data_IF_163284608852
#
_entry.id   IF_163284608852
#
_cell.length_a   1.000
_cell.length_b   1.000
_cell.length_c   1.000
_cell.angle_alpha   90.00
_cell.angle_beta   90.00
_cell.angle_gamma   90.00
#
_symmetry.space_group_name_H-M   'P 1'
#
loop_
_entity.id
_entity.type
_entity.pdbx_description
1 polymer ?
#
# COMPACT_ATOMS: atom_id res chain seq x y z
N UNK A 1 -9.45 -74.73 -21.11
CA UNK A 1 -9.77 -75.95 -20.46
C UNK A 1 -10.97 -76.44 -21.07
N UNK A 2 -11.99 -76.02 -20.55
CA UNK A 2 -13.28 -76.40 -20.85
C UNK A 2 -13.98 -76.98 -22.23
N UNK A 3 -13.27 -76.33 -23.34
CA UNK A 3 -13.09 -76.02 -24.46
C UNK A 3 -12.91 -77.97 -25.08
N UNK A 4 -11.87 -78.35 -24.36
CA UNK A 4 -11.42 -79.09 -24.57
C UNK A 4 -11.90 -80.17 -24.58
N UNK A 5 -12.78 -80.12 -22.79
CA UNK A 5 -13.97 -81.64 -22.75
C UNK A 5 -14.60 -81.84 -23.36
N UNK A 6 -15.23 -80.29 -23.35
CA UNK A 6 -16.74 -80.62 -24.37
C UNK A 6 -16.41 -81.48 -25.97
N UNK A 7 -15.44 -80.52 -26.69
CA UNK A 7 -15.46 -81.30 -27.92
C UNK A 7 -15.14 -82.50 -27.53
N UNK A 8 -13.93 -83.28 -27.02
CA UNK A 8 -14.06 -84.53 -26.48
C UNK A 8 -14.90 -85.59 -26.17
N UNK A 9 -15.69 -84.76 -25.26
CA UNK A 9 -17.28 -85.43 -25.15
C UNK A 9 -18.17 -85.82 -25.76
N UNK A 10 -18.03 -84.65 -26.71
CA UNK A 10 -18.88 -84.56 -28.23
C UNK A 10 -18.47 -85.48 -29.57
N UNK A 11 -17.22 -85.74 -29.42
CA UNK A 11 -16.78 -86.81 -30.27
C UNK A 11 -16.80 -88.06 -29.63
N UNK A 12 -16.48 -88.67 -27.93
CA UNK A 12 -16.94 -89.48 -27.66
C UNK A 12 -18.15 -89.94 -27.95
N UNK A 13 -19.03 -88.80 -27.39
CA UNK A 13 -20.80 -89.23 -27.74
C UNK A 13 -20.91 -89.48 -29.14
N UNK A 14 -20.34 -89.03 -30.41
CA UNK A 14 -20.06 -88.97 -31.15
C UNK A 14 -20.09 -90.77 -32.08
N UNK A 15 -19.12 -90.93 -31.48
CA UNK A 15 -18.40 -92.69 -31.20
C UNK A 15 -19.14 -93.46 -30.85
N UNK A 16 -19.89 -93.19 -29.68
CA UNK A 16 -20.75 -93.94 -28.67
C UNK A 16 -22.06 -93.84 -29.33
N UNK A 17 -22.45 -93.32 -30.67
CA UNK A 17 -23.79 -93.03 -31.06
C UNK A 17 -24.56 -94.47 -31.13
N UNK A 18 -25.47 -94.51 -30.97
CA UNK A 18 -26.26 -95.99 -31.13
C UNK A 18 -26.22 -96.69 -32.65
N UNK A 19 -25.21 -96.76 -33.01
CA UNK A 19 -24.77 -97.90 -34.06
C UNK A 19 -24.78 -99.21 -34.07
N UNK A 20 -25.93 -100.03 -34.11
CA UNK A 20 -26.39 -101.20 -34.01
C UNK A 20 -25.05 -102.34 -34.65
N UNK A 21 -24.04 -102.66 -33.86
CA UNK A 21 -23.22 -103.47 -34.29
C UNK A 21 -23.34 -104.84 -34.98
N UNK A 22 -22.97 -105.35 -35.62
CA UNK A 22 -22.93 -107.36 -36.13
C UNK A 22 -22.89 -107.45 -34.85
N UNK A 23 -23.95 -108.31 -33.79
CA UNK A 23 -23.87 -109.12 -32.90
C UNK A 23 -24.09 -110.84 -33.23
N UNK A 24 -23.43 -111.17 -34.49
CA UNK A 24 -23.25 -112.65 -34.87
C UNK A 24 -22.49 -113.13 -33.67
N UNK A 25 -21.48 -113.08 -33.29
CA UNK A 25 -20.00 -113.88 -32.77
C UNK A 25 -21.09 -114.24 -31.42
N UNK A 26 -22.31 -113.77 -30.31
CA UNK A 26 -22.92 -113.79 -29.57
C UNK A 26 -23.77 -115.22 -30.14
N UNK A 27 -23.75 -115.32 -31.11
CA UNK A 27 -25.12 -116.57 -31.42
C UNK A 27 -24.94 -117.36 -31.67
N UNK A 28 -25.11 -118.92 -31.23
CA UNK A 28 -24.87 -120.27 -31.86
C UNK A 28 -25.97 -120.79 -31.89
N UNK A 29 -25.92 -121.66 -33.03
CA UNK A 29 -26.50 -122.45 -33.78
C UNK A 29 -26.15 -124.01 -33.92
N UNK A 30 -26.82 -125.07 -34.90
CA UNK A 30 -26.37 -126.68 -34.95
C UNK A 30 -25.00 -125.51 -36.16
N UNK A 31 -23.95 -126.85 -36.29
CA UNK A 31 -23.21 -126.71 -37.39
C UNK A 31 -23.10 -126.32 -38.25
N UNK A 32 -23.96 -126.68 -39.18
CA UNK A 32 -24.90 -126.49 -40.60
C UNK A 32 -24.81 -124.94 -40.66
N UNK A 33 -25.90 -124.53 -39.46
CA UNK A 33 -26.33 -123.14 -39.60
C UNK A 33 -25.52 -122.09 -38.97
N UNK A 34 -24.43 -122.32 -38.37
CA UNK A 34 -23.36 -121.31 -37.88
C UNK A 34 -22.51 -121.22 -38.72
N UNK A 35 -22.49 -121.82 -39.83
CA UNK A 35 -21.78 -121.49 -40.94
C UNK A 35 -22.02 -120.25 -41.72
N UNK A 36 -23.74 -119.90 -41.67
CA UNK A 36 -24.59 -118.53 -41.79
C UNK A 36 -24.01 -117.53 -41.15
N UNK A 37 -23.81 -117.36 -39.59
CA UNK A 37 -23.13 -116.13 -38.68
C UNK A 37 -21.83 -115.79 -39.51
N UNK A 38 -20.98 -116.75 -39.41
CA UNK A 38 -19.79 -115.81 -40.25
C UNK A 38 -19.04 -115.39 -40.91
N UNK A 39 -18.71 -113.99 -40.53
CA UNK A 39 -18.79 -112.94 -41.73
C UNK A 39 -17.49 -113.14 -43.23
N UNK A 40 -17.07 -114.24 -43.26
CA UNK A 40 -15.75 -114.46 -44.10
C UNK A 40 -15.54 -115.84 -44.72
N UNK A 41 -16.74 -117.05 -44.49
CA UNK A 41 -16.44 -117.80 -45.14
C UNK A 41 -17.60 -118.12 -46.29
N UNK A 42 -16.90 -118.59 -47.40
CA UNK A 42 -17.71 -118.70 -48.75
C UNK A 42 -18.77 -120.03 -48.31
N UNK A 43 -20.37 -119.33 -48.10
CA UNK A 43 -21.40 -120.27 -47.36
C UNK A 43 -21.67 -121.16 -49.01
N UNK A 44 -21.56 -122.67 -48.41
CA UNK A 44 -22.11 -123.96 -49.05
C UNK A 44 -23.86 -123.27 -49.00
N UNK A 45 -24.54 -123.31 -49.70
CA UNK A 45 -26.28 -122.50 -49.73
C UNK A 45 -26.81 -123.62 -48.63
N UNK A 46 -27.51 -122.98 -47.51
CA UNK A 46 -28.14 -123.95 -46.44
C UNK A 46 -29.57 -123.67 -46.92
N UNK A 47 -30.78 -124.97 -47.06
CA UNK A 47 -31.86 -124.92 -47.24
C UNK A 47 -32.40 -124.45 -45.73
N UNK A 48 -33.34 -123.86 -45.57
CA UNK A 48 -34.43 -123.49 -44.67
C UNK A 48 -35.58 -124.38 -44.18
N UNK A 49 -35.27 -125.01 -43.12
CA UNK A 49 -36.16 -125.80 -42.90
C UNK A 49 -37.80 -125.95 -42.19
N UNK A 50 -38.64 -126.68 -42.50
CA UNK A 50 -40.15 -126.09 -41.70
C UNK A 50 -39.75 -126.19 -39.98
N UNK A 51 -39.32 -127.27 -39.87
CA UNK A 51 -39.63 -127.83 -37.93
C UNK A 51 -38.61 -126.28 -37.58
N UNK A 52 -38.07 -125.07 -37.84
CA UNK A 52 -37.90 -124.03 -37.44
C UNK A 52 -36.30 -124.52 -36.56
N UNK A 53 -35.41 -123.34 -36.92
CA UNK A 53 -33.90 -123.61 -36.49
C UNK A 53 -34.10 -122.14 -35.94
N UNK A 54 -33.21 -123.02 -33.71
CA UNK A 54 -33.11 -122.06 -32.90
C UNK A 54 -31.51 -121.62 -33.27
N UNK A 55 -31.69 -119.98 -32.82
CA UNK A 55 -29.79 -119.61 -32.84
C UNK A 55 -30.14 -118.81 -31.27
N UNK A 56 -29.18 -119.42 -30.31
CA UNK A 56 -29.38 -119.02 -28.89
C UNK A 56 -27.92 -118.21 -28.62
N UNK A 57 -27.92 -117.28 -27.95
CA UNK A 57 -26.79 -116.55 -27.10
C UNK A 57 -26.74 -116.55 -26.03
N UNK A 58 -25.39 -116.60 -24.84
CA UNK A 58 -25.50 -117.63 -23.66
C UNK A 58 -25.65 -116.29 -23.02
N UNK A 59 -25.97 -114.50 -23.64
CA UNK A 59 -26.53 -113.74 -22.97
C UNK A 59 -28.05 -113.02 -23.25
N UNK A 60 -28.42 -112.39 -22.76
CA UNK A 60 -29.99 -111.26 -23.31
C UNK A 60 -28.85 -110.26 -24.13
N UNK A 61 -29.43 -109.86 -25.40
CA UNK A 61 -28.78 -108.98 -26.02
C UNK A 61 -30.18 -108.01 -26.94
N UNK A 62 -30.16 -106.83 -27.01
CA UNK A 62 -30.86 -105.82 -27.79
C UNK A 62 -30.92 -106.23 -29.30
N UNK A 63 -31.80 -107.25 -30.14
CA UNK A 63 -31.67 -107.49 -31.22
C UNK A 63 -32.31 -106.29 -31.85
N UNK A 64 -32.13 -105.49 -32.91
CA UNK A 64 -32.51 -104.25 -33.60
C UNK A 64 -32.97 -104.91 -35.38
N UNK A 65 -32.25 -105.44 -35.73
CA UNK A 65 -32.62 -106.27 -36.80
C UNK A 65 -31.98 -107.28 -36.92
N UNK A 66 -32.52 -108.38 -37.57
CA UNK A 66 -31.83 -109.14 -38.22
C UNK A 66 -32.22 -109.71 -39.77
N UNK A 67 -31.11 -109.50 -40.52
CA UNK A 67 -30.99 -109.77 -42.08
C UNK A 67 -30.78 -110.97 -43.01
N UNK A 68 -31.20 -111.72 -43.34
CA UNK A 68 -31.06 -112.68 -44.46
C UNK A 68 -30.90 -112.65 -45.33
N UNK A 69 -29.57 -113.09 -46.63
CA UNK A 69 -29.36 -113.18 -47.48
C UNK A 69 -29.73 -114.52 -48.17
N UNK A 70 -30.35 -114.12 -49.49
CA UNK A 70 -30.47 -115.43 -50.36
C UNK A 70 -30.51 -115.45 -51.48
N UNK A 71 -30.44 -116.51 -52.34
CA UNK A 71 -29.72 -117.10 -53.69
C UNK A 71 -30.68 -116.49 -54.59
N UNK A 72 -31.90 -116.87 -53.96
CA UNK A 72 -32.80 -116.23 -55.45
C UNK A 72 -33.85 -115.68 -54.59
N UNK A 73 -34.21 -114.53 -54.80
CA UNK A 73 -34.67 -113.24 -54.09
C UNK A 73 -36.46 -113.58 -54.47
N UNK A 74 -36.61 -113.72 -56.10
CA UNK A 74 -37.99 -113.82 -56.13
C UNK A 74 -38.94 -114.97 -56.14
N UNK A 75 -38.73 -116.15 -55.08
CA UNK A 75 -39.68 -116.58 -54.54
C UNK A 75 -40.03 -116.71 -53.16
N UNK A 76 -40.76 -116.31 -52.86
CA UNK A 76 -40.88 -116.91 -51.03
C UNK A 76 -40.40 -116.78 -50.09
N UNK A 77 -40.23 -115.04 -49.86
CA UNK A 77 -39.86 -114.02 -48.86
C UNK A 77 -41.24 -114.07 -47.97
N UNK A 78 -42.25 -114.00 -48.04
CA UNK A 78 -43.83 -113.82 -47.30
C UNK A 78 -43.99 -115.13 -46.41
N UNK A 79 -43.32 -116.07 -46.49
CA UNK A 79 -43.47 -117.42 -45.97
C UNK A 79 -42.27 -117.32 -44.82
N UNK A 80 -41.45 -117.03 -44.43
CA UNK A 80 -40.66 -116.41 -43.89
C UNK A 80 -41.05 -115.84 -42.50
N UNK A 81 -40.70 -116.37 -41.31
CA UNK A 81 -41.32 -116.30 -39.61
C UNK A 81 -39.84 -116.14 -39.22
N UNK A 82 -39.65 -114.94 -38.68
CA UNK A 82 -38.32 -114.73 -37.31
C UNK A 82 -39.08 -114.87 -36.07
N UNK A 83 -39.09 -115.80 -35.52
CA UNK A 83 -39.44 -115.37 -34.17
C UNK A 83 -38.38 -115.36 -32.86
N UNK A 84 -38.84 -114.55 -31.79
CA UNK A 84 -37.56 -114.09 -30.83
C UNK A 84 -38.67 -114.57 -29.68
N UNK A 85 -37.65 -115.00 -28.70
CA UNK A 85 -38.26 -115.47 -27.33
C UNK A 85 -37.64 -114.33 -26.65
N UNK A 86 -39.15 -113.28 -25.57
CA UNK A 86 -39.37 -112.57 -25.05
C UNK A 86 -38.75 -112.78 -23.84
N UNK A 87 -38.81 -112.13 -23.25
CA UNK A 87 -38.23 -112.39 -21.54
C UNK A 87 -38.91 -113.47 -20.66
N UNK A 88 -40.05 -113.56 -20.95
CA UNK A 88 -40.86 -114.46 -20.67
C UNK A 88 -40.91 -115.85 -21.25
N UNK A 89 -40.09 -116.16 -21.87
CA UNK A 89 -39.51 -117.41 -22.58
C UNK A 89 -41.00 -117.46 -23.88
N UNK A 90 -42.11 -116.84 -24.22
CA UNK A 90 -42.60 -116.97 -25.52
C UNK A 90 -41.85 -116.29 -26.51
N UNK A 91 -42.21 -117.18 -27.27
CA UNK A 91 -41.96 -116.84 -28.99
C UNK A 91 -42.97 -116.29 -29.81
N UNK A 92 -41.99 -114.45 -29.59
CA UNK A 92 -43.19 -113.72 -30.73
C UNK A 92 -42.53 -113.40 -32.27
N UNK A 93 -43.74 -113.51 -32.74
CA UNK A 93 -43.14 -113.49 -34.61
C UNK A 93 -42.92 -111.79 -34.78
N UNK A 94 -41.58 -111.77 -35.29
CA UNK A 94 -41.50 -110.47 -35.51
C UNK A 94 -41.89 -110.17 -37.51
N UNK A 95 -42.71 -109.05 -37.89
CA UNK A 95 -42.78 -109.08 -38.97
C UNK A 95 -41.88 -108.67 -40.10
N UNK A 96 -41.01 -109.22 -41.18
CA UNK A 96 -40.47 -109.06 -41.87
C UNK A 96 -40.67 -108.04 -42.63
N UNK A 97 -39.96 -107.01 -42.89
CA UNK A 97 -40.37 -106.18 -44.23
C UNK A 97 -39.19 -106.33 -45.20
N UNK A 98 -39.21 -106.54 -46.21
CA UNK A 98 -38.58 -106.31 -47.71
C UNK A 98 -38.02 -105.02 -47.84
N UNK A 99 -36.52 -104.89 -47.79
CA UNK A 99 -36.09 -104.00 -47.90
C UNK A 99 -34.83 -103.62 -48.85
N UNK A 100 -34.68 -103.06 -50.31
CA UNK A 100 -34.27 -103.44 -51.38
C UNK A 100 -34.12 -104.14 -52.45
N UNK A 101 -33.38 -104.16 -52.96
CA UNK A 101 -33.16 -104.90 -54.57
C UNK A 101 -33.24 -106.23 -54.04
N UNK A 102 -33.75 -107.16 -54.66
CA UNK A 102 -34.17 -108.10 -53.44
C UNK A 102 -32.80 -109.07 -53.25
N UNK A 103 -32.27 -109.14 -52.71
CA UNK A 103 -31.45 -110.43 -52.22
C UNK A 103 -31.70 -110.58 -50.64
N UNK A 104 -31.99 -109.44 -50.00
CA UNK A 104 -31.91 -109.81 -48.32
C UNK A 104 -33.93 -109.55 -48.07
N UNK A 105 -33.52 -109.87 -46.83
CA UNK A 105 -35.15 -109.65 -45.83
C UNK A 105 -34.76 -109.13 -44.97
N UNK A 106 -35.10 -107.85 -44.19
CA UNK A 106 -35.03 -107.51 -42.57
C UNK A 106 -35.79 -107.60 -41.65
N UNK A 107 -35.87 -108.35 -40.59
CA UNK A 107 -36.84 -108.30 -39.79
C UNK A 107 -36.27 -107.20 -38.53
N UNK A 108 -37.11 -106.60 -38.05
CA UNK A 108 -36.83 -105.41 -37.01
C UNK A 108 -38.12 -105.89 -35.80
N UNK A 109 -37.33 -106.72 -34.65
CA UNK A 109 -38.11 -107.30 -33.71
C UNK A 109 -37.66 -106.50 -32.42
N UNK A 110 -36.96 -105.69 -32.64
CA UNK A 110 -36.61 -104.78 -31.39
C UNK A 110 -36.60 -104.93 -30.29
N UNK A 111 -36.48 -105.95 -29.81
CA UNK A 111 -36.41 -106.53 -28.42
C UNK A 111 -35.45 -107.32 -27.99
N UNK A 112 -34.85 -106.97 -26.67
CA UNK A 112 -33.95 -108.02 -25.62
C UNK A 112 -34.79 -109.19 -25.65
N UNK A 113 -33.50 -110.46 -26.59
CA UNK A 113 -33.47 -111.58 -26.15
C UNK A 113 -32.00 -112.68 -26.55
N UNK A 114 -32.16 -113.81 -25.80
CA UNK A 114 -30.97 -114.55 -25.65
C UNK A 114 -31.45 -115.39 -26.79
N UNK A 115 -32.68 -115.88 -27.77
CA UNK A 115 -32.40 -116.96 -28.66
C UNK A 115 -33.89 -116.04 -29.45
N UNK A 116 -33.38 -116.38 -31.17
CA UNK A 116 -34.16 -116.26 -31.89
C UNK A 116 -34.27 -117.30 -32.79
N UNK A 117 -35.62 -117.59 -33.75
CA UNK A 117 -36.24 -119.01 -34.32
C UNK A 117 -36.31 -118.92 -35.91
N UNK A 118 -35.94 -119.41 -36.76
CA UNK A 118 -36.13 -118.77 -37.90
C UNK A 118 -36.77 -120.04 -38.97
N UNK A 119 -37.67 -119.84 -39.43
CA UNK A 119 -39.12 -120.81 -39.57
C UNK A 119 -39.28 -120.48 -41.49
N UNK A 120 -39.82 -121.80 -41.86
CA UNK A 120 -39.94 -121.42 -43.02
C UNK A 120 -41.65 -121.97 -43.50
N UNK A 121 -42.43 -121.41 -43.51
CA UNK A 121 -44.22 -121.71 -43.52
C UNK A 121 -44.30 -122.15 -44.83
N UNK A 122 -43.53 -122.11 -45.67
CA UNK A 122 -44.39 -122.19 -47.30
C UNK A 122 -44.23 -123.52 -47.45
N UNK A 123 -45.42 -123.93 -48.77
CA UNK A 123 -45.85 -124.80 -49.13
C UNK A 123 -44.53 -125.37 -50.58
N UNK A 124 -43.54 -124.79 -50.23
CA UNK A 124 -43.16 -124.47 -51.95
C UNK A 124 -41.27 -125.15 -51.86
N UNK A 125 -40.82 -124.94 -53.13
CA UNK A 125 -39.32 -125.00 -52.38
C UNK A 125 -38.45 -124.27 -51.73
N UNK A 126 -37.91 -124.90 -50.67
CA UNK A 126 -37.12 -124.42 -49.20
C UNK A 126 -36.38 -123.52 -49.75
N UNK A 127 -35.91 -122.27 -49.40
CA UNK A 127 -35.47 -121.01 -49.79
C UNK A 127 -33.60 -121.31 -49.49
N UNK A 128 -32.87 -120.51 -49.88
CA UNK A 128 -31.56 -121.15 -49.77
C UNK A 128 -30.48 -119.80 -49.40
N UNK A 129 -30.73 -119.75 -47.81
CA UNK A 129 -29.97 -119.25 -47.05
C UNK A 129 -28.17 -119.16 -47.82
N UNK A 130 -27.87 -117.52 -47.74
CA UNK A 130 -26.71 -117.64 -47.84
C UNK A 130 -25.76 -117.10 -46.47
N UNK A 131 -26.00 -116.08 -45.33
CA UNK A 131 -25.97 -114.99 -44.81
C UNK A 131 -26.74 -114.74 -43.65
N UNK A 132 -26.82 -114.64 -42.69
CA UNK A 132 -27.48 -113.93 -41.46
C UNK A 132 -26.72 -113.46 -40.29
N UNK A 133 -27.24 -112.03 -40.78
CA UNK A 133 -26.63 -110.57 -39.67
C UNK A 133 -27.59 -109.88 -38.79
N UNK A 134 -27.51 -110.70 -37.69
CA UNK A 134 -28.27 -109.91 -36.67
C UNK A 134 -27.21 -108.41 -36.34
N UNK A 135 -27.88 -107.64 -36.15
CA UNK A 135 -27.52 -106.17 -35.51
C UNK A 135 -28.44 -106.11 -34.58
N UNK A 136 -27.77 -105.13 -33.30
CA UNK A 136 -27.75 -105.18 -31.82
C UNK A 136 -26.99 -104.51 -31.15
N UNK A 137 -27.19 -104.30 -30.21
CA UNK A 137 -26.35 -104.02 -28.74
C UNK A 137 -25.66 -104.61 -27.52
N UNK A 138 -25.25 -104.89 -27.06
CA UNK A 138 -24.98 -105.59 -26.07
C UNK A 138 -25.23 -104.88 -24.65
N UNK A 139 -25.43 -105.31 -23.38
CA UNK A 139 -25.82 -104.85 -22.55
C UNK A 139 -24.81 -103.86 -21.91
N UNK A 140 -23.17 -104.45 -22.00
CA UNK A 140 -21.93 -103.62 -21.92
C UNK A 140 -21.76 -102.38 -22.27
N UNK A 141 -22.27 -102.60 -23.99
CA UNK A 141 -22.38 -101.16 -24.37
C UNK A 141 -23.09 -100.54 -23.91
N UNK A 142 -24.55 -100.87 -24.01
CA UNK A 142 -25.44 -99.90 -23.12
C UNK A 142 -24.89 -99.25 -21.84
N UNK A 143 -24.43 -100.10 -21.36
CA UNK A 143 -24.02 -99.63 -19.52
C UNK A 143 -22.73 -98.43 -20.13
N UNK A 144 -22.02 -98.49 -20.83
CA UNK A 144 -21.01 -98.03 -21.44
C UNK A 144 -21.70 -96.58 -22.04
N UNK A 145 -22.93 -96.20 -22.77
CA UNK A 145 -23.32 -95.20 -23.31
C UNK A 145 -24.43 -94.46 -22.41
N UNK A 146 -24.81 -95.05 -21.41
CA UNK A 146 -25.58 -94.84 -20.45
C UNK A 146 -24.54 -93.67 -19.41
N UNK A 147 -23.31 -94.35 -19.41
CA UNK A 147 -22.47 -93.69 -18.16
C UNK A 147 -21.48 -92.27 -19.28
N UNK A 148 -21.86 -92.34 -20.09
CA UNK A 148 -21.30 -91.36 -20.99
C UNK A 148 -22.08 -90.50 -20.65
N UNK A 149 -23.65 -90.65 -21.81
CA UNK A 149 -24.87 -89.59 -21.13
C UNK A 149 -24.91 -89.00 -20.15
N UNK A 150 -24.70 -89.83 -18.79
CA UNK A 150 -25.11 -88.92 -17.59
C UNK A 150 -24.09 -88.08 -17.36
N UNK A 151 -22.51 -88.50 -17.79
CA UNK A 151 -21.44 -87.41 -18.07
C UNK A 151 -21.32 -86.21 -18.57
N UNK A 152 -22.44 -86.51 -19.66
CA UNK A 152 -22.42 -85.48 -20.47
C UNK A 152 -23.95 -84.47 -19.82
N UNK A 153 -24.42 -84.85 -19.41
CA UNK A 153 -25.44 -83.96 -18.88
C UNK A 153 -25.20 -83.01 -17.52
N UNK A 154 -24.00 -83.97 -16.62
CA UNK A 154 -23.10 -83.58 -15.26
C UNK A 154 -22.28 -82.09 -16.20
N UNK A 155 -21.40 -82.17 -16.92
CA UNK A 155 -20.50 -81.49 -17.86
C UNK A 155 -21.24 -80.07 -18.09
N UNK A 156 -22.66 -80.66 -18.79
CA UNK A 156 -23.35 -79.51 -19.69
C UNK A 156 -23.99 -79.06 -18.53
N UNK A 157 -24.21 -79.62 -16.81
CA UNK A 157 -25.00 -78.72 -16.43
C UNK A 157 -24.14 -77.78 -15.19
N UNK A 158 -22.58 -78.38 -15.64
CA UNK A 158 -21.53 -77.62 -14.72
C UNK A 158 -21.28 -76.64 -15.54
N UNK A 159 -21.14 -76.98 -16.85
CA UNK A 159 -20.67 -75.27 -17.97
C UNK A 159 -22.12 -74.46 -17.72
N UNK A 160 -22.91 -74.83 -17.46
CA UNK A 160 -24.38 -73.40 -17.77
C UNK A 160 -24.20 -73.00 -16.31
N UNK A 161 -23.73 -73.53 -14.77
CA UNK A 161 -23.66 -72.95 -13.76
C UNK A 161 -22.62 -71.82 -14.09
N UNK A 162 -21.71 -72.27 -14.67
CA UNK A 162 -20.19 -71.31 -14.33
C UNK A 162 -20.47 -70.56 -15.07
N UNK A 163 -21.40 -70.82 -16.62
CA UNK A 163 -21.85 -69.74 -17.18
C UNK A 163 -22.59 -68.63 -16.64
N UNK A 164 -23.51 -68.91 -15.99
CA UNK A 164 -24.45 -68.15 -14.89
C UNK A 164 -24.14 -66.91 -14.03
N UNK A 165 -22.70 -67.81 -13.18
CA UNK A 165 -22.01 -67.28 -12.45
C UNK A 165 -20.75 -66.39 -12.96
N UNK A 166 -20.33 -66.73 -14.51
CA UNK A 166 -19.79 -65.65 -15.31
C UNK A 166 -20.65 -64.01 -15.92
N UNK A 167 -22.10 -65.02 -15.86
CA UNK A 167 -22.59 -63.53 -16.40
C UNK A 167 -23.49 -63.15 -15.28
N UNK A 168 -23.44 -63.27 -13.75
CA UNK A 168 -23.60 -62.53 -12.71
C UNK A 168 -22.44 -61.74 -12.43
N UNK A 169 -21.30 -62.20 -12.69
CA UNK A 169 -20.21 -61.30 -12.31
C UNK A 169 -19.41 -60.11 -13.37
N UNK A 170 -20.03 -60.21 -14.53
CA UNK A 170 -20.31 -59.55 -15.76
C UNK A 170 -20.78 -58.68 -15.38
N UNK A 171 -21.92 -58.56 -15.02
CA UNK A 171 -23.12 -57.50 -14.47
C UNK A 171 -22.70 -57.09 -13.04
N UNK A 172 -21.90 -57.57 -12.33
CA UNK A 172 -21.64 -56.88 -11.07
C UNK A 172 -20.37 -55.71 -11.50
N UNK A 173 -19.72 -56.32 -12.15
CA UNK A 173 -18.63 -55.58 -12.76
C UNK A 173 -19.07 -54.08 -13.64
N UNK A 174 -19.88 -54.70 -14.43
CA UNK A 174 -20.81 -53.43 -15.85
C UNK A 174 -20.84 -52.40 -14.50
N UNK A 175 -22.16 -52.67 -13.54
CA UNK A 175 -22.53 -51.86 -12.04
C UNK A 175 -21.33 -51.04 -11.73
N UNK A 176 -20.18 -52.08 -10.99
CA UNK A 176 -18.99 -51.15 -10.34
C UNK A 176 -17.98 -49.88 -11.79
N UNK A 177 -18.24 -50.29 -12.86
CA UNK A 177 -17.59 -49.62 -13.57
C UNK A 177 -18.44 -48.53 -14.05
N UNK A 178 -19.76 -48.81 -14.26
CA UNK A 178 -20.48 -47.17 -14.24
C UNK A 178 -20.24 -46.38 -13.15
N UNK A 179 -20.47 -47.02 -11.61
CA UNK A 179 -20.14 -45.78 -10.28
C UNK A 179 -18.24 -45.45 -10.21
N UNK A 180 -17.81 -46.30 -10.89
CA UNK A 180 -16.77 -45.54 -11.06
C UNK A 180 -16.22 -44.87 -12.35
N UNK A 181 -16.99 -44.76 -13.05
CA UNK A 181 -17.11 -43.46 -14.26
C UNK A 181 -17.71 -42.68 -13.88
N UNK A 182 -18.83 -42.57 -13.19
CA UNK A 182 -19.83 -41.19 -12.57
C UNK A 182 -19.11 -40.80 -11.42
N UNK A 183 -18.13 -41.42 -10.68
CA UNK A 183 -17.49 -40.65 -9.69
C UNK A 183 -16.12 -39.93 -10.21
N UNK A 184 -15.62 -40.32 -11.22
CA UNK A 184 -14.53 -39.79 -12.28
C UNK A 184 -15.18 -38.69 -12.29
N UNK A 185 -16.27 -38.62 -13.12
CA UNK A 185 -17.02 -37.52 -13.76
C UNK A 185 -16.97 -36.20 -12.89
N UNK A 186 -17.71 -36.71 -11.17
CA UNK A 186 -18.44 -35.85 -10.28
C UNK A 186 -16.66 -35.48 -9.99
N UNK A 187 -15.56 -36.14 -9.92
CA UNK A 187 -13.80 -35.55 -9.33
C UNK A 187 -13.58 -34.88 -10.56
N UNK A 188 -13.71 -34.65 -11.48
CA UNK A 188 -13.18 -34.06 -12.66
C UNK A 188 -14.08 -32.73 -13.15
N UNK A 189 -15.51 -32.56 -12.56
CA UNK A 189 -16.18 -31.48 -12.42
C UNK A 189 -15.43 -30.62 -10.99
N UNK A 190 -15.23 -31.23 -10.31
CA UNK A 190 -15.32 -30.61 -9.06
C UNK A 190 -13.37 -30.25 -8.75
N UNK A 191 -12.73 -30.67 -9.28
CA UNK A 191 -11.70 -30.64 -10.13
C UNK A 191 -11.22 -28.99 -10.73
N UNK A 192 -12.07 -29.25 -12.01
CA UNK A 192 -12.38 -28.04 -12.44
C UNK A 192 -12.83 -26.36 -12.25
N UNK A 193 -13.80 -26.49 -11.06
CA UNK A 193 -14.63 -25.74 -10.28
C UNK A 193 -13.37 -25.16 -8.95
N UNK A 194 -12.63 -25.89 -8.67
CA UNK A 194 -10.99 -25.66 -7.68
C UNK A 194 -10.50 -25.01 -8.67
N UNK A 195 -9.90 -25.53 -9.41
CA UNK A 195 -9.22 -24.76 -10.44
C UNK A 195 -9.46 -23.40 -11.09
N UNK A 196 -10.35 -23.02 -10.80
CA UNK A 196 -10.80 -21.50 -11.64
C UNK A 196 -11.04 -20.86 -10.27
N UNK A 197 -11.49 -21.34 -9.31
CA UNK A 197 -11.17 -20.61 -7.90
C UNK A 197 -9.99 -20.27 -7.63
N UNK A 198 -9.07 -21.31 -7.38
CA UNK A 198 -7.84 -20.91 -7.49
C UNK A 198 -7.19 -19.89 -8.43
N UNK A 199 -6.93 -19.90 -9.55
CA UNK A 199 -6.84 -18.85 -10.54
C UNK A 199 -7.74 -17.18 -9.98
N UNK A 200 -8.91 -17.45 -9.97
CA UNK A 200 -9.30 -16.58 -9.52
C UNK A 200 -8.84 -15.86 -7.75
N UNK A 201 -8.57 -16.89 -7.34
CA UNK A 201 -7.56 -16.66 -5.78
C UNK A 201 -6.24 -15.51 -6.55
N UNK A 202 -5.43 -15.98 -7.03
CA UNK A 202 -3.96 -15.77 -7.73
C UNK A 202 -3.93 -14.84 -8.11
N UNK A 203 -5.62 -14.24 -9.22
CA UNK A 203 -5.25 -12.90 -9.72
C UNK A 203 -5.70 -11.95 -9.05
N UNK A 204 -6.63 -12.35 -7.87
CA UNK A 204 -6.87 -11.40 -6.68
C UNK A 204 -5.62 -11.42 -5.55
N UNK A 205 -4.62 -12.03 -5.44
CA UNK A 205 -3.50 -12.09 -4.89
C UNK A 205 -2.42 -10.70 -5.61
N UNK A 206 -2.61 -11.19 -7.08
CA UNK A 206 -1.68 -10.41 -8.03
C UNK A 206 -2.32 -8.85 -8.11
N UNK A 207 -3.52 -8.41 -7.59
CA UNK A 207 -4.39 -6.93 -7.62
C UNK A 207 -3.80 -6.42 -6.45
N UNK A 208 -3.52 -7.27 -5.44
CA UNK A 208 -3.28 -7.17 -3.73
C UNK A 208 -1.72 -6.47 -3.70
N UNK A 209 -1.08 -7.29 -4.26
CA UNK A 209 0.66 -6.75 -4.49
C UNK A 209 0.71 -5.92 -5.31
N UNK A 210 -0.07 -5.42 -6.02
CA UNK A 210 0.14 -4.30 -7.12
C UNK A 210 -0.52 -2.98 -6.30
N UNK A 211 -1.84 -3.40 -5.50
CA UNK A 211 -2.08 -2.25 -4.68
C UNK A 211 -0.55 -1.90 -3.38
N UNK A 212 -0.21 -2.84 -2.66
CA UNK A 212 0.79 -3.02 -2.00
C UNK A 212 1.30 -2.07 -2.45
N UNK A 213 2.18 -1.87 -3.61
CA UNK A 213 3.42 -1.78 -4.10
C UNK A 213 3.30 -0.23 -4.25
N UNK A 214 2.26 -0.04 -4.89
CA UNK A 214 1.58 1.49 -5.02
C UNK A 214 1.25 2.10 -3.71
N UNK A 215 1.29 1.58 -2.98
CA UNK A 215 0.83 2.44 -1.08
C UNK A 215 2.25 2.80 -0.88
N UNK A 216 3.28 1.11 -0.91
CA UNK A 216 4.71 1.52 -0.29
C UNK A 216 5.30 2.75 -1.08
N UNK A 217 5.47 3.08 -2.30
CA UNK A 217 5.74 4.39 -3.16
C UNK A 217 4.75 5.21 -3.02
N UNK A 218 3.55 5.38 -2.39
CA UNK A 218 2.91 6.73 -2.16
C UNK A 218 3.21 7.19 -0.29
N UNK A 219 3.64 6.25 0.21
CA UNK A 219 4.56 6.41 1.79
C UNK A 219 5.53 6.75 1.59
N UNK A 220 6.53 6.42 1.05
CA UNK A 220 7.77 6.77 0.37
C UNK A 220 7.82 8.36 -0.02
N UNK A 221 7.10 8.88 -0.89
CA UNK A 221 6.34 9.74 -1.77
C UNK A 221 6.25 10.99 -0.77
N UNK A 222 5.49 10.79 0.38
CA UNK A 222 4.84 11.53 1.64
C UNK A 222 5.86 11.70 2.45
N UNK A 223 6.52 10.68 2.87
CA UNK A 223 7.76 10.63 3.61
C UNK A 223 8.68 11.52 3.00
N UNK A 224 9.07 11.58 2.00
CA UNK A 224 10.18 12.75 1.49
C UNK A 224 9.53 13.92 1.61
N UNK A 225 8.46 14.29 1.11
CA UNK A 225 7.93 15.55 1.41
C UNK A 225 7.61 16.20 2.78
N UNK A 226 6.90 15.38 3.86
CA UNK A 226 7.54 15.52 5.29
C UNK A 226 8.50 16.08 5.61
N UNK A 227 10.09 15.36 4.83
CA UNK A 227 11.54 15.41 5.39
C UNK A 227 11.87 16.79 4.84
N UNK A 228 11.22 17.24 3.41
CA UNK A 228 10.94 18.75 2.69
C UNK A 228 9.92 19.96 3.78
N UNK A 229 9.01 19.50 3.81
CA UNK A 229 8.42 20.56 4.94
C UNK A 229 9.49 20.79 5.98
N UNK A 230 9.63 19.52 6.81
CA UNK A 230 10.70 19.93 7.96
C UNK A 230 11.64 20.64 7.85
N UNK A 231 12.66 20.38 6.77
CA UNK A 231 13.51 21.40 6.23
C UNK A 231 13.46 22.34 6.00
N UNK A 232 11.94 22.86 5.19
CA UNK A 232 11.83 24.19 5.46
C UNK A 232 11.24 24.96 6.16
N UNK A 233 10.56 24.41 7.51
CA UNK A 233 10.42 24.70 8.93
C UNK A 233 11.83 25.25 9.58
N UNK A 234 12.88 24.44 9.66
CA UNK A 234 13.79 24.77 10.47
C UNK A 234 14.66 25.91 9.71
N UNK A 235 14.51 25.83 8.44
CA UNK A 235 15.01 27.17 7.65
C UNK A 235 14.53 28.68 8.05
N UNK A 236 12.75 28.55 8.10
CA UNK A 236 12.17 29.72 8.54
C UNK A 236 12.30 29.51 9.78
N UNK A 237 12.19 28.74 10.53
CA UNK A 237 13.03 29.32 12.39
C UNK A 237 14.04 30.31 12.39
N UNK A 238 15.42 29.50 11.79
CA UNK A 238 16.45 30.15 12.01
C UNK A 238 16.27 31.37 11.12
N UNK A 239 15.54 31.43 10.24
CA UNK A 239 15.34 33.03 9.56
C UNK A 239 14.72 33.98 10.48
N UNK A 240 13.74 33.41 11.15
CA UNK A 240 12.90 34.01 11.95
C UNK A 240 13.73 34.43 13.24
N UNK A 241 14.58 33.64 14.13
CA UNK A 241 16.04 34.00 14.87
C UNK A 241 16.99 35.35 14.72
N UNK A 242 17.01 35.34 13.10
CA UNK A 242 17.96 35.82 12.48
C UNK A 242 17.60 37.16 12.31
N UNK A 243 16.14 37.26 12.14
CA UNK A 243 16.12 38.89 12.03
C UNK A 243 15.33 39.06 13.46
N UNK A 244 14.88 38.22 14.22
CA UNK A 244 14.94 38.80 15.49
C UNK A 244 16.16 39.33 16.36
N UNK A 245 16.97 38.92 16.26
CA UNK A 245 18.65 39.17 16.40
C UNK A 245 19.02 40.29 16.02
N UNK A 246 18.42 40.83 14.27
CA UNK A 246 18.63 42.03 13.66
C UNK A 246 17.81 43.34 14.22
N UNK A 247 16.90 42.61 14.15
CA UNK A 247 15.83 43.68 15.43
C UNK A 247 15.79 44.57 17.00
N UNK A 248 16.31 43.60 17.56
CA UNK A 248 16.99 43.47 18.88
C UNK A 248 18.66 44.41 18.60
N UNK A 249 19.22 44.47 17.77
CA UNK A 249 20.61 45.29 17.72
C UNK A 249 20.19 46.57 17.14
N UNK A 250 18.93 46.82 15.77
CA UNK A 250 18.55 48.13 15.20
C UNK A 250 18.04 48.85 16.48
N UNK A 251 17.30 47.89 17.01
CA UNK A 251 16.55 48.79 18.58
C UNK A 251 17.60 49.38 19.42
N UNK A 252 18.67 48.68 19.83
CA UNK A 252 19.86 49.20 20.42
C UNK A 252 20.19 50.37 19.59
N UNK A 253 20.84 50.15 18.94
CA UNK A 253 21.27 51.36 17.73
C UNK A 253 20.13 52.50 17.66
N UNK A 254 19.05 52.67 17.60
CA UNK A 254 17.67 53.68 17.48
C UNK A 254 17.94 54.45 19.04
N UNK A 255 17.53 53.40 19.86
CA UNK A 255 18.26 54.09 21.40
C UNK A 255 19.50 54.63 21.44
N UNK A 256 20.71 54.14 20.84
CA UNK A 256 21.75 54.97 21.00
C UNK A 256 21.63 56.45 20.32
N UNK A 257 21.59 56.08 19.20
CA UNK A 257 21.27 57.63 18.40
C UNK A 257 20.60 58.70 18.35
N UNK A 258 19.11 57.95 18.99
CA UNK A 258 18.24 59.20 20.01
C UNK A 258 19.06 59.68 21.49
N UNK A 259 20.04 59.04 21.94
CA UNK A 259 20.94 59.56 22.76
C UNK A 259 21.75 60.81 22.63
N UNK A 260 22.88 60.21 21.53
CA UNK A 260 23.58 61.29 20.76
C UNK A 260 22.77 62.46 20.12
N UNK A 261 21.44 62.48 20.02
CA UNK A 261 20.36 63.26 19.25
C UNK A 261 20.38 64.40 20.40
N UNK A 262 20.24 64.18 21.51
CA UNK A 262 19.33 64.56 22.83
C UNK A 262 20.73 65.44 23.67
N UNK A 263 21.97 64.41 23.40
CA UNK A 263 23.04 65.30 23.82
C UNK A 263 23.76 65.99 22.99
N UNK A 264 23.29 66.62 21.80
CA UNK A 264 23.56 67.51 20.89
C UNK A 264 22.54 68.49 21.16
N UNK A 265 21.62 67.76 21.29
CA UNK A 265 20.34 69.33 21.29
C UNK A 265 21.06 70.19 22.98
N UNK A 266 20.92 69.27 24.16
CA UNK A 266 21.44 69.79 25.21
C UNK A 266 22.78 70.99 25.21
N UNK A 267 23.75 70.31 24.07
CA UNK A 267 24.89 71.06 24.00
C UNK A 267 24.38 72.09 23.55
N UNK A 268 23.91 72.77 22.54
CA UNK A 268 23.32 73.52 21.92
C UNK A 268 22.90 74.54 22.66
N UNK A 269 21.76 74.26 23.43
CA UNK A 269 21.10 75.18 24.49
C UNK A 269 22.33 75.73 25.66
N UNK A 270 23.87 75.62 25.91
CA UNK A 270 24.61 76.33 26.79
C UNK A 270 24.42 77.60 26.40
N UNK A 271 24.42 78.09 24.95
CA UNK A 271 25.10 79.67 25.00
C UNK A 271 23.44 80.05 25.68
N UNK A 272 22.37 79.78 25.72
CA UNK A 272 21.03 80.28 26.67
C UNK A 272 21.47 80.32 28.32
N UNK A 273 22.70 79.91 28.85
CA UNK A 273 22.85 79.63 30.26
C UNK A 273 23.91 80.45 30.78
N UNK A 274 25.10 80.56 29.96
CA UNK A 274 26.36 81.85 30.15
C UNK A 274 25.32 83.40 30.08
N UNK A 275 24.48 83.36 29.48
CA UNK A 275 23.78 85.01 30.03
C UNK A 275 22.76 84.92 31.54
N UNK A 276 22.46 83.73 31.92
CA UNK A 276 22.29 83.97 33.15
C UNK A 276 23.24 84.14 34.66
N UNK A 277 24.65 83.42 33.93
CA UNK A 277 25.65 84.18 34.73
C UNK A 277 26.44 85.34 35.24
N UNK A 278 25.96 85.92 34.01
CA UNK A 278 26.59 87.76 33.49
C UNK A 278 25.68 88.30 34.35
N UNK A 279 24.09 87.97 34.44
CA UNK A 279 22.95 88.98 35.01
C UNK A 279 23.05 88.61 37.16
N UNK A 280 23.87 87.33 37.15
CA UNK A 280 23.89 87.25 38.17
C UNK A 280 24.65 88.06 39.27
N UNK A 281 25.96 87.40 37.94
CA UNK A 281 26.93 88.90 38.77
C UNK A 281 26.99 90.14 38.75
N UNK A 282 25.75 90.81 37.95
CA UNK A 282 25.82 91.99 38.04
C UNK A 282 25.05 92.30 39.44
N UNK A 283 23.67 91.28 39.77
CA UNK A 283 23.06 91.56 40.94
C UNK A 283 24.03 91.34 42.31
N UNK A 284 25.01 90.47 42.01
CA UNK A 284 26.18 90.50 43.33
C UNK A 284 26.96 91.93 43.40
N UNK A 285 27.30 92.58 42.82
CA UNK A 285 28.22 93.66 42.46
C UNK A 285 27.37 94.71 42.86
N UNK A 286 26.30 94.78 42.49
CA UNK A 286 24.73 95.97 42.96
C UNK A 286 25.15 96.04 44.32
N UNK A 287 24.49 94.87 45.11
CA UNK A 287 24.15 94.51 46.74
C UNK A 287 25.89 94.59 47.35
N UNK A 288 27.04 94.71 47.22
CA UNK A 288 27.86 94.84 47.47
C UNK A 288 28.02 96.40 47.30
N UNK A 289 27.97 97.40 46.71
CA UNK A 289 27.99 98.63 47.06
C UNK A 289 26.58 98.98 46.87
N UNK A 290 25.77 98.27 47.30
CA UNK A 290 24.73 98.86 47.96
C UNK A 290 24.72 98.65 49.62
N UNK A 291 25.61 97.72 50.01
CA UNK A 291 25.95 97.41 51.72
C UNK A 291 26.99 98.76 51.98
N UNK A 292 27.86 98.95 50.79
CA UNK A 292 28.98 100.09 51.08
C UNK A 292 28.04 101.45 51.21
N UNK A 293 27.33 101.74 50.23
CA UNK A 293 26.08 102.69 50.53
C UNK A 293 25.28 102.97 52.23
N UNK A 294 24.68 101.95 52.44
CA UNK A 294 24.10 101.42 53.58
C UNK A 294 25.36 102.27 54.85
N UNK A 295 26.50 101.54 54.81
CA UNK A 295 27.44 101.59 55.50
C UNK A 295 27.82 102.99 55.66
N UNK A 296 28.02 103.84 54.33
CA UNK A 296 28.70 105.48 54.57
C UNK A 296 27.06 106.58 55.28
N UNK A 297 26.23 106.06 55.25
CA UNK A 297 25.02 106.42 55.68
C UNK A 297 24.77 106.23 56.44
N UNK A 298 24.70 104.88 58.01
CA UNK A 298 25.15 104.40 58.77
C UNK A 298 25.86 105.75 59.88
N UNK A 299 27.02 106.04 59.07
CA UNK A 299 28.17 106.46 59.61
C UNK A 299 27.48 108.07 59.87
N UNK A 300 27.23 108.67 58.64
CA UNK A 300 26.55 109.64 59.06
C UNK A 300 25.15 109.82 60.02
N UNK A 301 24.16 108.80 60.13
CA UNK A 301 23.41 108.97 61.31
C UNK A 301 24.16 108.95 62.54
N UNK A 302 25.04 108.18 62.70
CA UNK A 302 25.64 108.18 63.87
C UNK A 302 26.46 109.49 64.55
N UNK A 303 27.30 110.04 63.43
CA UNK A 303 27.68 111.42 63.91
C UNK A 303 27.02 112.39 64.05
N UNK A 304 25.96 112.62 63.26
CA UNK A 304 24.37 113.63 63.57
C UNK A 304 24.08 113.04 64.96
N UNK A 305 23.88 112.11 64.85
CA UNK A 305 23.04 111.85 66.91
C UNK A 305 24.47 111.84 67.46
N UNK A 306 25.38 111.91 67.38
CA UNK A 306 26.48 112.21 68.54
C UNK A 306 26.20 113.83 68.89
N UNK A 307 26.29 114.64 67.59
CA UNK A 307 26.13 115.93 67.49
C UNK A 307 25.31 116.49 68.21
N UNK A 308 24.22 115.76 68.06
CA UNK A 308 22.60 116.68 68.58
C UNK A 308 22.61 116.52 70.05
N UNK A 309 22.81 114.99 70.31
CA UNK A 309 23.15 114.70 71.67
C UNK A 309 24.10 115.48 72.29
N UNK A 310 24.92 115.81 72.14
CA UNK A 310 26.47 116.54 72.40
C UNK A 310 25.71 118.28 72.48
N UNK A 311 24.86 118.38 71.64
CA UNK A 311 24.58 119.86 71.61
C UNK A 311 22.89 120.35 72.43
N UNK A 312 22.33 119.21 72.53
CA UNK A 312 21.16 118.67 73.99
C UNK A 312 21.47 118.90 75.24
N UNK A 313 23.02 118.05 75.75
CA UNK A 313 23.62 118.22 76.84
C UNK A 313 24.11 119.40 77.23
N UNK A 314 24.46 120.30 76.58
CA UNK A 314 24.67 121.66 76.40
C UNK A 314 23.63 122.66 77.15
N UNK A 315 22.24 122.27 76.64
CA UNK A 315 21.29 123.21 76.57
C UNK A 315 20.23 123.05 77.99
N UNK A 316 20.73 121.30 78.70
CA UNK A 316 20.15 120.68 80.53
C UNK A 316 21.10 120.98 81.08
N UNK A 317 22.11 121.14 81.43
CA UNK A 317 23.15 121.77 82.59
C UNK A 317 23.02 123.17 82.72
N UNK A 318 22.33 123.49 84.26
CA UNK A 318 22.38 124.94 84.67
C UNK A 318 23.74 125.28 84.78
N UNK A 319 24.30 125.81 83.82
CA UNK A 319 25.39 126.46 83.99
C UNK A 319 24.88 127.87 84.66
N UNK A 320 25.55 128.06 86.01
CA UNK A 320 25.46 129.38 86.84
C UNK A 320 26.56 130.34 86.64
N UNK A 321 27.37 130.51 85.61
CA UNK A 321 28.24 131.76 85.27
C UNK A 321 27.97 131.56 83.52
N UNK A 322 27.98 132.68 83.29
CA UNK A 322 28.18 133.08 81.34
C UNK A 322 29.61 132.83 80.87
N UNK A 323 30.79 132.71 82.11
CA UNK A 323 31.89 132.17 81.21
C UNK A 323 31.86 130.80 81.60
N UNK A 324 31.64 130.09 81.96
CA UNK A 324 31.78 128.77 82.44
C UNK A 324 30.78 128.11 80.94
N UNK A 325 30.50 128.74 80.48
CA UNK A 325 29.35 128.32 78.95
C UNK A 325 30.08 128.01 78.30
N UNK A 326 31.01 129.77 77.79
CA UNK A 326 31.74 130.13 77.20
C UNK A 326 33.28 129.10 77.06
N UNK A 327 33.94 128.70 78.16
CA UNK A 327 34.58 128.25 78.05
C UNK A 327 34.81 126.19 77.56
N UNK A 328 33.14 125.82 77.81
CA UNK A 328 32.98 124.42 77.55
C UNK A 328 32.82 124.60 76.08
N UNK A 329 31.72 125.72 75.49
CA UNK A 329 31.97 125.85 73.83
C UNK A 329 33.36 125.96 73.15
N UNK A 330 34.41 126.55 73.53
CA UNK A 330 35.77 126.55 73.24
C UNK A 330 36.31 125.32 73.01
N UNK A 331 35.97 124.40 74.51
CA UNK A 331 37.03 123.12 74.46
C UNK A 331 36.04 122.31 73.78
N UNK A 332 34.68 121.75 73.13
CA UNK A 332 34.13 120.97 72.68
C UNK A 332 34.63 121.60 70.86
N UNK A 333 34.68 122.68 70.61
CA UNK A 333 35.05 123.12 68.99
C UNK A 333 35.60 122.18 68.35
N UNK A 334 36.83 121.82 68.53
CA UNK A 334 37.95 120.77 67.85
C UNK A 334 36.82 119.41 67.70
N UNK A 335 36.01 118.78 68.90
CA UNK A 335 35.41 117.90 68.18
C UNK A 335 34.28 117.85 67.58
N UNK A 336 33.70 119.05 67.46
CA UNK A 336 32.13 119.99 66.41
C UNK A 336 32.85 119.71 64.98
N UNK A 337 34.11 120.05 65.09
CA UNK A 337 34.80 119.96 63.74
C UNK A 337 35.51 118.86 63.01
N UNK A 338 35.42 117.71 63.89
CA UNK A 338 36.33 116.60 63.34
C UNK A 338 34.99 115.84 63.15
N UNK A 339 33.92 115.88 64.03
CA UNK A 339 32.57 115.49 63.65
C UNK A 339 31.99 116.40 62.20
N UNK A 340 31.90 117.25 61.76
CA UNK A 340 31.60 117.92 60.89
C UNK A 340 32.21 117.55 59.70
N UNK A 341 33.71 117.32 59.80
CA UNK A 341 34.44 117.03 58.34
C UNK A 341 34.40 115.45 58.46
N UNK A 342 33.74 114.59 59.25
CA UNK A 342 33.25 113.28 59.43
C UNK A 342 31.89 112.95 58.42
N UNK A 343 31.38 114.05 58.42
CA UNK A 343 29.96 114.44 58.08
C UNK A 343 29.97 114.33 56.70
N UNK A 344 30.43 115.52 56.10
CA UNK A 344 31.04 115.86 55.06
C UNK A 344 31.56 114.38 54.07
N UNK A 345 32.50 114.44 54.73
CA UNK A 345 33.05 113.07 53.65
C UNK A 345 32.33 111.83 53.72
N UNK A 346 31.63 111.33 54.32
CA UNK A 346 30.22 110.36 54.48
C UNK A 346 29.50 110.64 53.39
N UNK A 347 28.95 112.12 53.47
CA UNK A 347 28.12 112.39 52.49
C UNK A 347 28.58 112.52 50.98
N UNK A 348 30.07 112.82 50.87
CA UNK A 348 30.73 112.61 49.61
C UNK A 348 30.69 111.31 49.10
N UNK A 349 31.10 110.21 49.93
CA UNK A 349 31.30 108.82 49.61
C UNK A 349 30.29 108.33 49.59
N UNK A 350 28.90 108.76 50.05
CA UNK A 350 27.22 108.19 49.64
C UNK A 350 27.17 108.06 48.32
N UNK A 351 26.96 109.79 47.59
CA UNK A 351 26.97 110.02 46.43
C UNK A 351 27.57 109.88 45.47
N UNK A 352 29.01 109.65 45.59
CA UNK A 352 29.95 108.36 44.40
C UNK A 352 29.51 106.95 44.77
N UNK A 353 29.05 106.29 45.28
CA UNK A 353 28.79 105.30 45.49
C UNK A 353 26.60 104.79 44.68
N UNK A 354 26.04 105.94 45.36
CA UNK A 354 24.80 106.43 44.58
C UNK A 354 25.07 106.28 43.27
N UNK A 355 25.71 107.28 42.77
CA UNK A 355 26.13 107.03 40.93
C UNK A 355 26.39 105.85 40.77
N UNK A 356 27.52 105.42 41.58
CA UNK A 356 28.07 104.45 40.68
C UNK A 356 26.90 102.97 40.58
N UNK A 357 26.25 102.64 41.60
CA UNK A 357 24.63 101.96 41.81
C UNK A 357 24.13 102.08 40.61
N UNK A 358 23.54 103.79 40.54
CA UNK A 358 23.09 103.66 38.89
C UNK A 358 23.74 103.62 37.80
N UNK A 359 24.62 104.18 37.06
CA UNK A 359 25.49 103.83 35.82
C UNK A 359 25.86 101.69 35.80
N UNK A 360 25.66 101.16 36.88
CA UNK A 360 25.37 99.21 36.94
C UNK A 360 23.68 99.31 36.39
N UNK A 361 22.86 99.88 37.17
CA UNK A 361 21.56 99.42 36.89
C UNK A 361 20.97 99.45 35.12
N UNK A 362 21.47 101.18 34.85
CA UNK A 362 21.24 101.36 33.77
C UNK A 362 21.87 100.78 32.68
N UNK A 363 23.53 100.23 32.82
CA UNK A 363 24.21 99.16 31.92
C UNK A 363 23.10 98.11 31.85
N UNK A 364 22.62 97.33 33.31
CA UNK A 364 21.76 96.10 32.82
C UNK A 364 20.25 96.72 31.97
N UNK A 365 19.82 97.90 32.33
CA UNK A 365 18.47 98.34 31.63
C UNK A 365 19.01 98.42 30.22
N UNK A 366 19.97 98.86 30.46
CA UNK A 366 20.33 99.16 28.35
C UNK A 366 20.74 97.72 27.67
N UNK A 367 20.97 96.70 28.78
CA UNK A 367 21.75 95.18 28.17
C UNK A 367 20.23 94.53 28.34
N UNK A 368 19.49 94.32 28.54
CA UNK A 368 18.15 93.59 29.00
C UNK A 368 16.94 94.29 27.68
N UNK A 369 17.27 96.05 27.63
CA UNK A 369 16.49 96.51 26.35
C UNK A 369 16.95 96.05 24.92
N UNK A 370 18.33 95.69 24.52
CA UNK A 370 18.88 94.88 23.48
C UNK A 370 19.02 93.25 23.72
N UNK A 371 18.34 92.81 24.64
CA UNK A 371 17.87 91.32 24.50
C UNK A 371 16.75 91.39 23.82
N UNK A 372 16.09 92.15 24.38
CA UNK A 372 14.09 92.05 24.07
C UNK A 372 14.26 92.80 22.61
N UNK A 373 15.08 93.49 22.24
CA UNK A 373 14.47 93.94 20.90
C UNK A 373 15.43 92.89 19.85
N UNK A 374 16.79 92.11 20.21
CA UNK A 374 17.01 91.54 19.40
C UNK A 374 16.21 89.68 19.16
N UNK A 375 15.26 89.98 20.45
CA UNK A 375 14.20 88.98 20.53
C UNK A 375 13.23 89.31 19.57
N UNK A 376 12.81 90.39 19.53
CA UNK A 376 11.72 90.89 18.42
C UNK A 376 11.87 91.01 17.15
N UNK A 377 13.66 91.76 16.93
CA UNK A 377 13.93 91.24 15.28
C UNK A 377 13.97 90.06 14.76
N UNK A 378 14.61 89.37 15.49
CA UNK A 378 14.63 87.90 14.87
C UNK A 378 13.05 87.16 15.37
N UNK A 379 11.90 87.29 15.98
CA UNK A 379 10.72 87.39 15.79
C UNK A 379 9.98 87.58 14.44
N UNK A 380 10.28 89.05 14.20
CA UNK A 380 9.50 89.81 13.17
C UNK A 380 10.40 89.25 11.95
N UNK A 381 11.58 89.12 11.50
CA UNK A 381 12.26 88.74 10.74
C UNK A 381 11.53 86.94 10.26
N UNK A 382 11.35 86.00 10.94
CA UNK A 382 11.11 84.72 10.90
C UNK A 382 9.81 84.40 10.49
N UNK A 383 9.03 85.44 10.76
CA UNK A 383 7.37 85.08 10.35
C UNK A 383 7.49 85.44 9.01
N UNK A 384 8.31 86.82 8.27
CA UNK A 384 8.32 87.02 7.29
C UNK A 384 8.74 86.06 6.01
N UNK A 385 9.38 84.71 6.31
CA UNK A 385 9.68 84.19 5.76
C UNK A 385 9.80 82.19 5.99
N UNK A 386 9.04 81.66 5.18
CA UNK A 386 9.02 80.37 5.50
C UNK A 386 10.07 79.53 5.77
N UNK A 387 11.00 79.51 6.43
CA UNK A 387 11.98 78.56 6.65
C UNK A 387 11.92 77.45 7.63
N UNK A 388 12.96 76.51 7.36
CA UNK A 388 12.40 75.30 8.35
C UNK A 388 13.00 75.59 10.09
N UNK A 389 12.83 75.15 11.01
CA UNK A 389 13.02 74.93 11.96
C UNK A 389 14.56 75.23 12.56
N UNK A 390 15.36 74.85 11.98
CA UNK A 390 16.97 74.21 12.20
C UNK A 390 17.56 75.64 11.19
N UNK A 391 17.30 76.44 10.68
CA UNK A 391 17.97 77.65 10.13
C UNK A 391 16.94 78.58 10.85
N UNK A 392 15.98 78.82 11.30
CA UNK A 392 15.48 79.55 12.11
C UNK A 392 16.31 79.69 13.44
N UNK A 393 16.98 78.38 13.81
CA UNK A 393 17.22 79.03 15.23
C UNK A 393 18.94 79.28 15.13
N UNK A 394 19.85 78.88 13.65
CA UNK A 394 21.04 79.59 13.46
C UNK A 394 20.94 80.79 12.98
N UNK A 395 19.74 81.62 12.61
CA UNK A 395 19.65 82.85 12.55
C UNK A 395 19.64 83.81 13.79
N UNK A 396 18.98 82.72 14.46
CA UNK A 396 18.71 83.75 15.84
C UNK A 396 19.86 83.34 16.77
N UNK A 397 20.74 82.59 16.59
CA UNK A 397 22.22 82.70 17.22
C UNK A 397 22.91 83.74 16.73
N UNK A 398 22.90 83.77 15.88
CA UNK A 398 23.67 84.74 14.62
C UNK A 398 23.10 86.57 15.23
N UNK A 399 22.37 86.90 14.99
CA UNK A 399 21.95 88.47 15.12
C UNK A 399 21.90 88.52 16.49
N UNK A 400 21.75 87.36 17.64
CA UNK A 400 21.96 87.50 19.02
C UNK A 400 23.63 88.26 19.30
N UNK A 401 24.59 87.19 18.53
CA UNK A 401 25.80 87.33 18.59
C UNK A 401 26.11 88.78 17.89
N UNK A 402 25.73 88.90 17.21
CA UNK A 402 25.97 90.15 16.41
C UNK A 402 25.69 91.53 16.89
N UNK A 403 24.52 91.32 17.89
CA UNK A 403 24.16 92.57 18.67
C UNK A 403 24.77 92.72 19.95
N UNK A 404 25.31 91.45 20.26
CA UNK A 404 26.16 91.64 21.63
C UNK A 404 27.17 92.36 21.06
N UNK A 405 28.26 91.69 19.99
CA UNK A 405 29.35 92.74 19.26
C UNK A 405 29.10 93.74 19.34
N UNK A 406 27.83 94.40 18.65
CA UNK A 406 27.72 95.83 18.35
C UNK A 406 28.22 96.51 19.72
N UNK A 407 26.96 95.86 20.88
CA UNK A 407 26.91 96.16 22.25
C UNK A 407 28.81 96.75 23.03
N UNK A 408 29.38 95.18 22.91
CA UNK A 408 30.49 95.56 23.52
C UNK A 408 31.54 96.04 22.75
N UNK A 409 30.99 96.91 21.43
CA UNK A 409 32.11 97.63 20.19
C UNK A 409 32.39 98.84 20.19
N UNK A 410 30.41 99.51 20.90
CA UNK A 410 30.41 100.25 21.42
C UNK A 410 30.59 100.95 22.90
N UNK A 411 31.27 99.70 23.98
CA UNK A 411 31.10 99.60 25.08
C UNK A 411 32.79 99.86 25.80
N UNK A 412 33.54 99.14 24.66
CA UNK A 412 35.04 98.95 24.44
C UNK A 412 35.73 99.63 23.22
N UNK A 413 35.67 100.73 23.38
CA UNK A 413 36.35 102.00 22.73
C UNK A 413 37.05 101.05 21.29
N UNK A 414 37.09 101.01 20.32
CA UNK A 414 37.51 100.71 19.06
C UNK A 414 38.50 99.22 19.09
N UNK A 415 38.23 98.12 19.28
CA UNK A 415 39.59 96.73 18.48
C UNK A 415 38.71 96.24 17.65
N UNK A 416 38.78 96.70 16.36
CA UNK A 416 38.94 96.02 15.03
C UNK A 416 40.13 94.90 15.24
N UNK A 417 39.05 93.69 14.92
CA UNK A 417 39.65 91.99 14.95
C UNK A 417 39.68 91.93 13.43
N UNK A 418 40.85 91.81 13.13
CA UNK A 418 40.52 91.56 11.53
C UNK A 418 40.74 90.26 11.09
N UNK A 419 39.17 89.72 11.08
CA UNK A 419 39.28 87.93 10.41
C UNK A 419 40.21 87.97 9.15
N UNK A 420 41.34 86.58 9.06
CA UNK A 420 41.69 86.52 7.44
C UNK A 420 41.03 85.52 6.77
N UNK A 421 41.00 85.28 5.50
CA UNK A 421 40.14 84.77 4.88
C UNK A 421 41.00 83.49 4.52
N UNK A 422 39.83 82.72 4.30
CA UNK A 422 40.20 81.52 3.28
C UNK A 422 40.72 80.08 3.95
N UNK A 423 40.10 79.48 3.88
CA UNK A 423 40.38 78.16 3.12
C UNK A 423 39.26 76.79 2.34
N UNK A 424 38.82 76.89 1.24
CA UNK A 424 38.72 75.24 1.09
C UNK A 424 37.17 74.61 0.67
N UNK A 425 36.43 74.88 -0.27
CA UNK A 425 36.01 74.30 -1.23
C UNK A 425 36.99 73.42 -2.73
N UNK A 426 36.42 72.16 -2.10
CA UNK A 426 37.03 71.25 -3.18
C UNK A 426 35.83 70.18 -3.03
N UNK A 427 34.93 70.50 -4.20
CA UNK A 427 34.69 69.05 -5.10
C UNK A 427 35.58 68.86 -6.01
N UNK A 428 35.30 67.20 -6.10
CA UNK A 428 35.94 66.54 -7.26
C UNK A 428 35.03 65.32 -7.15
N UNK A 429 34.52 66.01 -8.69
CA UNK A 429 34.00 65.12 -10.13
C UNK A 429 34.70 64.01 -10.51
N UNK A 430 34.25 62.90 -11.12
CA UNK A 430 34.37 62.18 -12.30
C UNK A 430 36.07 61.29 -12.78
N UNK A 431 35.52 60.45 -13.06
CA UNK A 431 35.51 59.87 -14.62
C UNK A 431 36.76 58.80 -15.20
N UNK A 432 36.07 57.71 -14.75
CA UNK A 432 36.54 56.74 -15.91
C UNK A 432 38.00 56.02 -16.16
N UNK A 433 39.12 55.03 -16.85
CA UNK A 433 38.29 53.99 -17.27
C UNK A 433 39.22 53.42 -18.06
N UNK A 434 39.22 51.68 -18.60
CA UNK A 434 39.63 50.99 -19.06
C UNK A 434 39.06 49.71 -19.55
N UNK A 435 39.02 49.76 -20.72
CA UNK A 435 37.79 48.51 -21.40
C UNK A 435 38.92 47.74 -21.84
N UNK A 436 38.84 46.50 -22.14
CA UNK A 436 39.71 45.60 -22.75
C UNK A 436 38.94 44.33 -23.53
N UNK A 437 38.04 44.42 -24.12
CA UNK A 437 37.10 43.71 -25.40
C UNK A 437 38.16 42.38 -25.82
N UNK A 438 37.73 41.39 -25.41
CA UNK A 438 37.45 40.55 -27.22
C UNK A 438 36.45 39.66 -26.99
N UNK A 439 36.25 39.76 -28.50
CA UNK A 439 34.65 39.39 -28.95
C UNK A 439 34.91 38.10 -29.35
N UNK A 440 33.69 37.11 -29.67
CA UNK A 440 32.85 37.03 -30.91
C UNK A 440 31.56 36.38 -30.63
N UNK A 441 30.37 36.99 -31.09
CA UNK A 441 29.09 37.21 -32.17
C UNK A 441 29.45 35.50 -32.43
N UNK A 442 28.33 35.24 -33.20
CA UNK A 442 26.81 35.06 -33.45
C UNK A 442 26.05 34.31 -34.43
N UNK A 443 24.78 33.84 -33.83
CA UNK A 443 24.00 33.58 -34.85
C UNK A 443 22.42 33.65 -34.54
N UNK A 444 21.89 34.06 -34.63
CA UNK A 444 20.77 34.76 -34.61
C UNK A 444 19.62 33.94 -36.01
N UNK A 445 18.11 33.43 -35.19
CA UNK A 445 17.65 33.62 -36.33
C UNK A 445 16.12 33.02 -35.66
N UNK A 446 15.26 33.92 -35.64
CA UNK A 446 13.91 34.27 -35.15
C UNK A 446 12.80 33.53 -35.73
N UNK A 447 11.95 33.40 -35.58
CA UNK A 447 10.65 34.05 -36.31
C UNK A 447 9.24 33.75 -35.32
N UNK A 448 8.82 34.73 -35.24
CA UNK A 448 7.46 35.41 -34.70
C UNK A 448 6.14 34.54 -34.84
N UNK A 449 5.32 34.27 -34.49
CA UNK A 449 3.78 34.66 -34.71
C UNK A 449 2.81 34.18 -33.89
N UNK A 450 1.91 34.93 -33.28
CA UNK A 450 0.67 34.63 -32.36
C UNK A 450 -0.06 33.63 -32.49
N UNK A 451 -0.78 32.88 -32.28
CA UNK A 451 -2.06 33.33 -31.91
C UNK A 451 -3.11 32.39 -30.80
N UNK A 452 -4.11 33.02 -30.23
CA UNK A 452 -5.08 31.90 -29.71
C UNK A 452 -5.52 31.86 -28.19
N UNK A 453 -6.44 32.86 -27.91
CA UNK A 453 -7.43 32.28 -26.62
C UNK A 453 -8.14 31.31 -26.76
N UNK A 454 -8.18 30.59 -25.94
CA UNK A 454 -9.91 29.69 -25.65
C UNK A 454 -9.98 29.18 -24.36
N UNK A 455 -10.80 30.14 -23.38
CA UNK A 455 -11.50 29.63 -22.17
C UNK A 455 -12.17 27.98 -22.94
N UNK A 456 -12.86 27.32 -21.89
CA UNK A 456 -13.45 26.54 -21.43
C UNK A 456 -13.93 25.97 -20.10
N UNK A 457 -14.44 25.19 -19.29
CA UNK A 457 -14.63 24.96 -18.22
C UNK A 457 -14.05 23.51 -17.66
N UNK A 458 -14.12 23.36 -16.52
CA UNK A 458 -14.05 21.82 -15.51
C UNK A 458 -15.91 21.83 -15.34
N UNK A 459 -16.01 20.23 -15.33
CA UNK A 459 -17.61 19.87 -15.66
C UNK A 459 -17.77 19.38 -14.26
N UNK A 460 -18.95 19.42 -13.74
CA UNK A 460 -20.05 18.42 -12.93
C UNK A 460 -20.54 17.70 -13.52
#
# INVERSE_FOLDING_TARGET
MFSFDISNLATTLKETSFQSSLINRFFKSSATYNSLLLKNTPTKFIKLDKAGRIFRSDRSLFIRSISIYFENPDKKTESLKVSIMNQKGELIDSPGTRQGHGDRVVFFPESFSSQFEIKYSGIGIRPKATKIEVFGLDFESIEKQRTTIARFFDAAFQVERELAKASTEIETLSSKYSELKENIERDTNLLTVATAELEEKQNKISELVEQSFELSNNIKLQRDSLKGIAETEIQKNNNIEQLDKKTQVLNIEIADRQRELSAIINDRNLISDEYKDYVREGKSQSRIYGIYLAASLAIAIIALSLLYTGAKDLLVHPFEDAQGVFASFILRLPFAAVMSGTLLASLALARFMFRRILSINEERLTLAKLLILAKETVFSTAEATNISADEKFRTRVEVKLEMLKAYLANSLGNFSIKLAPNADDKNVDSGQATDQKDATTVESAGIDKSDALKKIEPSV
#
